data_IF_026581138091
#
_entry.id   IF_026581138091
#
_cell.length_a   1.000
_cell.length_b   1.000
_cell.length_c   1.000
_cell.angle_alpha   90.00
_cell.angle_beta   90.00
_cell.angle_gamma   90.00
#
_symmetry.space_group_name_H-M   'P 1'
#
loop_
_entity.id
_entity.type
_entity.pdbx_description
1 polymer ?
#
# COMPACT_ATOMS: atom_id res chain seq x y z
N UNK A 1 -32.01 -12.89 -5.28
CA UNK A 1 -30.58 -13.47 -4.82
C UNK A 1 -30.07 -13.75 -5.37
N UNK A 2 -28.60 -13.27 -5.59
CA UNK A 2 -27.58 -13.40 -6.24
C UNK A 2 -26.51 -14.16 -5.46
N UNK A 3 -26.64 -15.40 -5.91
CA UNK A 3 -25.59 -16.49 -4.80
C UNK A 3 -24.05 -15.24 -4.39
N UNK A 4 -23.80 -14.98 -3.43
CA UNK A 4 -22.44 -14.50 -3.70
C UNK A 4 -21.33 -15.69 -3.40
N UNK A 5 -20.42 -15.80 -4.10
CA UNK A 5 -19.67 -16.99 -4.28
C UNK A 5 -18.73 -16.62 -3.94
N UNK A 6 -18.55 -16.82 -2.36
CA UNK A 6 -17.56 -16.17 -1.07
C UNK A 6 -16.43 -16.77 -1.71
N UNK A 7 -15.75 -16.39 -2.47
CA UNK A 7 -13.95 -16.25 -2.43
C UNK A 7 -13.29 -17.07 -2.20
N UNK A 8 -12.38 -17.58 -2.28
CA UNK A 8 -11.80 -18.46 -1.36
C UNK A 8 -10.46 -18.09 -1.17
N UNK A 9 -9.10 -18.58 -0.43
CA UNK A 9 -7.92 -18.34 -0.23
C UNK A 9 -7.30 -19.40 -1.83
N UNK A 10 -7.27 -18.93 -3.18
CA UNK A 10 -5.96 -19.96 -3.53
C UNK A 10 -5.09 -20.93 -3.44
N UNK A 11 -5.25 -22.11 -4.24
CA UNK A 11 -4.08 -23.07 -3.90
C UNK A 11 -2.68 -22.66 -3.61
N UNK A 12 -2.21 -21.89 -4.55
CA UNK A 12 -0.97 -21.39 -4.79
C UNK A 12 -0.63 -20.17 -3.69
N UNK A 13 -1.40 -19.99 -2.80
CA UNK A 13 -0.91 -19.24 -1.71
C UNK A 13 -0.40 -20.41 -0.41
N UNK A 14 1.15 -20.01 -0.57
CA UNK A 14 2.12 -20.65 0.59
C UNK A 14 1.52 -20.28 2.18
N UNK A 15 0.85 -21.56 2.43
CA UNK A 15 0.71 -20.77 4.32
C UNK A 15 1.81 -21.42 5.27
N UNK A 16 2.69 -21.48 4.59
CA UNK A 16 4.51 -20.71 5.32
C UNK A 16 4.89 -20.15 5.37
N UNK A 17 4.67 -19.42 4.19
CA UNK A 17 5.13 -17.92 3.68
C UNK A 17 3.82 -16.64 4.42
N UNK A 18 2.22 -17.06 3.70
CA UNK A 18 1.41 -16.25 4.03
C UNK A 18 0.19 -17.06 5.34
N UNK A 19 0.72 -17.52 6.63
CA UNK A 19 0.43 -17.98 7.07
C UNK A 19 -1.32 -17.37 7.99
N UNK A 20 -1.52 -16.20 8.12
CA UNK A 20 -2.76 -15.71 8.12
C UNK A 20 -4.29 -16.28 7.25
N UNK A 21 -5.31 -16.17 8.01
CA UNK A 21 -6.79 -16.16 7.75
C UNK A 21 -6.87 -15.47 6.59
N UNK A 22 -7.42 -15.63 5.34
CA UNK A 22 -8.00 -15.09 4.40
C UNK A 22 -9.21 -15.12 4.86
N UNK A 23 -9.55 -13.35 4.78
CA UNK A 23 -10.76 -13.17 4.95
C UNK A 23 -11.82 -12.34 3.98
N UNK A 24 -12.98 -12.25 3.47
CA UNK A 24 -13.32 -11.11 2.35
C UNK A 24 -14.73 -10.52 2.98
N UNK A 25 -14.60 -9.11 2.45
CA UNK A 25 -15.92 -8.46 2.88
C UNK A 25 -16.43 -7.90 1.28
N UNK A 26 -17.71 -7.26 1.29
CA UNK A 26 -18.56 -7.15 0.21
C UNK A 26 -18.08 -5.24 0.74
N UNK A 27 -18.06 -4.46 -0.22
CA UNK A 27 -17.78 -2.92 -0.44
C UNK A 27 -18.09 -2.85 -1.79
N UNK A 28 -19.12 -1.85 -2.10
CA UNK A 28 -19.92 -1.42 -2.94
C UNK A 28 -19.33 -1.99 -4.23
N UNK A 29 -19.81 -3.64 -3.93
CA UNK A 29 -19.82 -4.48 -5.26
C UNK A 29 -18.44 -5.21 -5.38
N UNK A 30 -17.86 -4.36 -4.64
CA UNK A 30 -15.79 -5.20 -4.69
C UNK A 30 -16.36 -6.31 -3.75
N UNK A 31 -15.31 -7.47 -4.24
CA UNK A 31 -15.30 -8.82 -2.84
C UNK A 31 -13.61 -7.93 -2.60
N UNK A 32 -13.55 -7.66 -1.63
CA UNK A 32 -12.45 -7.40 -0.57
C UNK A 32 -11.82 -8.38 -0.09
N UNK A 33 -10.73 -9.08 -0.43
CA UNK A 33 -9.80 -9.74 0.72
C UNK A 33 -9.04 -8.46 1.50
N UNK A 34 -8.93 -9.04 2.88
CA UNK A 34 -7.98 -9.13 3.93
C UNK A 34 -7.83 -9.93 4.80
N UNK A 35 -6.35 -9.40 6.20
CA UNK A 35 -6.16 -10.43 6.62
C UNK A 35 -6.50 -9.46 8.16
N UNK A 36 -6.73 -9.75 9.04
CA UNK A 36 -7.10 -9.23 10.61
C UNK A 36 -6.26 -10.54 11.70
N UNK A 37 -5.11 -9.97 12.15
CA UNK A 37 -4.56 -10.91 12.79
C UNK A 37 -4.00 -10.06 14.48
N UNK A 38 -3.92 -10.62 15.48
CA UNK A 38 -3.94 -10.14 16.73
C UNK A 38 -5.10 -9.81 17.17
N UNK A 39 -4.40 -8.80 18.68
CA UNK A 39 -5.50 -7.47 19.30
C UNK A 39 -4.57 -6.85 19.87
N UNK A 40 -5.47 -5.71 19.94
CA UNK A 40 -5.11 -4.53 20.68
C UNK A 40 -4.84 -3.24 20.14
N UNK A 41 -3.93 -1.89 19.88
CA UNK A 41 -4.12 -0.69 19.14
C UNK A 41 -4.05 -1.62 17.51
N UNK A 42 -5.10 -1.01 16.65
CA UNK A 42 -5.22 -1.14 15.33
C UNK A 42 -4.32 -0.64 14.44
N UNK A 43 -3.51 -1.54 13.56
CA UNK A 43 -2.74 -0.90 12.73
C UNK A 43 -3.33 -1.25 11.27
N UNK A 44 -3.68 -0.16 10.56
CA UNK A 44 -4.13 -0.39 9.04
C UNK A 44 -3.30 -0.75 8.02
N UNK A 45 -2.56 -1.77 7.35
CA UNK A 45 -1.82 -1.73 6.69
C UNK A 45 -1.81 -1.56 5.33
N UNK A 46 -1.94 -0.66 4.20
CA UNK A 46 -2.03 -0.51 2.81
C UNK A 46 -0.77 -0.17 2.39
N UNK A 47 -0.62 -1.22 0.84
CA UNK A 47 0.11 -1.41 0.36
C UNK A 47 -0.13 -0.50 -0.87
N UNK A 48 1.13 -1.06 -1.67
CA UNK A 48 1.07 0.00 -2.80
C UNK A 48 1.34 -0.84 -4.19
N UNK A 49 1.66 -0.56 -5.30
CA UNK A 49 1.60 -1.25 -6.49
C UNK A 49 2.91 -1.57 -7.15
N UNK A 50 3.53 -2.65 -7.06
CA UNK A 50 2.46 -4.29 -7.76
C UNK A 50 2.33 -5.04 -6.74
N UNK A 51 2.27 -4.37 -5.38
CA UNK A 51 2.46 -5.50 -4.75
C UNK A 51 0.77 -5.47 -4.11
N UNK A 52 0.55 -6.38 -2.96
CA UNK A 52 -0.68 -6.88 -1.87
C UNK A 52 -0.65 -7.33 -0.80
N UNK A 53 -1.25 -7.63 0.41
CA UNK A 53 -1.37 -7.77 1.43
C UNK A 53 -0.12 -8.72 1.95
N UNK A 54 0.35 -9.65 0.52
CA UNK A 54 1.88 -10.62 1.24
C UNK A 54 2.95 -9.49 1.62
N UNK A 55 3.29 -8.31 1.11
CA UNK A 55 4.26 -7.19 1.45
C UNK A 55 4.50 -7.04 2.73
N UNK A 56 3.12 -7.03 3.63
CA UNK A 56 3.46 -7.28 5.08
C UNK A 56 3.19 -8.32 5.81
N UNK A 57 3.76 -9.57 5.54
CA UNK A 57 3.61 -10.61 6.05
C UNK A 57 4.37 -10.93 7.42
N UNK A 58 5.62 -10.05 7.33
CA UNK A 58 6.92 -9.95 7.97
C UNK A 58 6.72 -9.40 9.26
N UNK A 59 5.88 -8.67 9.10
CA UNK A 59 5.65 -6.97 9.88
C UNK A 59 4.09 -7.39 11.09
N UNK A 60 3.40 -8.33 9.96
CA UNK A 60 1.91 -8.86 10.59
C UNK A 60 2.74 -9.91 11.54
N UNK A 61 3.50 -10.86 11.21
CA UNK A 61 3.79 -11.48 11.96
C UNK A 61 4.46 -11.67 12.97
N UNK A 62 5.04 -10.52 13.09
CA UNK A 62 6.26 -9.91 14.20
C UNK A 62 5.40 -9.10 15.22
N UNK A 63 4.14 -8.32 14.35
CA UNK A 63 3.58 -7.08 15.46
C UNK A 63 2.40 -7.84 16.24
N UNK A 64 1.50 -9.06 15.54
CA UNK A 64 0.24 -9.61 16.00
C UNK A 64 -0.08 -10.18 17.39
N UNK A 65 1.44 -10.56 18.20
CA UNK A 65 1.38 -10.62 19.53
C UNK A 65 0.95 -9.23 20.13
N UNK A 66 1.10 -7.98 19.50
CA UNK A 66 1.34 -6.75 20.12
C UNK A 66 -0.23 -5.71 19.92
N UNK A 67 -0.22 -6.07 18.88
CA UNK A 67 -1.31 -4.87 18.17
C UNK A 67 -2.46 -6.09 17.38
N UNK A 68 -3.63 -5.39 16.68
CA UNK A 68 -4.18 -5.72 15.48
C UNK A 68 -3.94 -4.93 14.22
N UNK A 69 -3.34 -5.96 13.65
CA UNK A 69 -3.09 -6.21 12.15
C UNK A 69 -4.13 -6.64 10.66
N UNK A 70 -4.68 -5.05 10.83
CA UNK A 70 -5.63 -5.07 9.61
C UNK A 70 -4.81 -5.02 7.96
N UNK A 71 -5.11 -5.78 7.22
CA UNK A 71 -3.88 -5.45 6.05
C UNK A 71 -5.38 -5.66 4.96
N UNK A 72 -5.22 -4.84 4.11
CA UNK A 72 -6.33 -4.98 2.62
C UNK A 72 -5.72 -5.49 1.93
N UNK A 73 -6.54 -6.03 0.77
CA UNK A 73 -6.04 -5.87 -0.95
C UNK A 73 -6.86 -5.02 -1.62
N UNK A 74 -6.31 -3.85 -2.60
CA UNK A 74 -7.50 -3.37 -2.87
C UNK A 74 -8.14 -4.19 -4.21
N UNK A 75 -9.12 -3.52 -4.64
CA UNK A 75 -9.81 -4.42 -5.77
C UNK A 75 -8.68 -4.33 -7.32
N UNK A 76 -9.00 -5.74 -7.26
CA UNK A 76 -8.04 -5.82 -8.67
C UNK A 76 -6.59 -6.38 -8.45
N UNK A 77 -6.17 -6.29 -7.05
CA UNK A 77 -4.76 -6.48 -6.30
C UNK A 77 -5.13 -8.01 -5.15
N UNK A 78 -3.94 -8.55 -4.97
CA UNK A 78 -3.61 -9.89 -4.41
C UNK A 78 -5.08 -10.88 -4.52
N UNK A 79 -6.04 -10.77 -3.42
CA UNK A 79 -7.13 -11.67 -3.46
C UNK A 79 -8.09 -11.42 -3.55
N UNK A 80 -8.52 -9.96 -3.81
CA UNK A 80 -9.33 -9.04 -3.88
C UNK A 80 -10.04 -9.22 -5.38
N UNK A 81 -11.50 -8.85 -5.71
CA UNK A 81 -12.12 -8.91 -7.43
C UNK A 81 -12.66 -7.48 -7.33
N UNK A 82 -12.33 -7.05 -8.29
CA UNK A 82 -13.16 -5.54 -8.45
C UNK A 82 -14.50 -5.64 -9.23
N UNK A 83 -15.58 -4.86 -8.95
CA UNK A 83 -16.53 -4.83 -9.91
C UNK A 83 -16.80 -4.69 -11.09
N UNK A 84 -17.76 -4.58 -12.37
CA UNK A 84 -17.19 -4.28 -13.66
C UNK A 84 -17.18 -3.13 -13.85
N UNK A 85 -16.61 -2.30 -14.59
CA UNK A 85 -16.18 -1.07 -14.72
C UNK A 85 -15.72 -0.26 -13.73
N UNK A 86 -15.15 -0.76 -12.88
CA UNK A 86 -13.86 -0.76 -12.37
C UNK A 86 -12.85 0.14 -12.58
N UNK A 87 -12.03 1.47 -12.68
CA UNK A 87 -11.09 1.75 -13.62
C UNK A 87 -9.93 2.16 -12.67
N UNK A 88 -9.90 1.57 -11.79
CA UNK A 88 -8.25 1.66 -10.56
C UNK A 88 -8.13 2.66 -10.36
N UNK A 89 -9.12 3.90 -10.53
CA UNK A 89 -8.36 5.13 -10.00
C UNK A 89 -8.15 5.48 -8.66
N UNK A 90 -7.18 6.11 -8.29
CA UNK A 90 -6.94 6.44 -6.71
C UNK A 90 -7.74 6.98 -5.90
N UNK A 91 -8.67 7.65 -6.02
CA UNK A 91 -9.75 8.24 -5.48
C UNK A 91 -10.49 6.93 -5.60
N UNK A 92 -10.91 6.26 -6.55
CA UNK A 92 -11.97 5.02 -6.32
C UNK A 92 -11.10 3.91 -5.05
N UNK A 93 -9.91 3.75 -5.18
CA UNK A 93 -9.28 2.94 -4.22
C UNK A 93 -9.27 3.48 -2.41
N UNK A 94 -9.16 5.18 -2.26
CA UNK A 94 -9.70 5.58 -1.16
C UNK A 94 -11.43 5.26 -0.90
N UNK A 95 -12.33 5.51 -2.36
CA UNK A 95 -13.57 5.10 -1.77
C UNK A 95 -13.69 3.93 -1.36
N UNK A 96 -12.91 2.57 -1.57
CA UNK A 96 -13.60 1.31 -1.01
C UNK A 96 -12.69 1.02 0.31
N UNK A 97 -11.53 1.81 0.44
CA UNK A 97 -10.92 1.97 2.01
C UNK A 97 -11.51 2.58 3.11
N UNK A 98 -11.79 3.82 2.51
CA UNK A 98 -13.04 4.06 3.45
C UNK A 98 -14.57 3.51 3.79
N UNK A 99 -15.15 2.67 2.61
CA UNK A 99 -15.45 1.50 2.99
C UNK A 99 -15.90 0.53 3.53
N UNK A 100 -14.32 -0.06 3.60
CA UNK A 100 -13.76 -1.20 4.53
C UNK A 100 -13.38 -0.63 5.62
N UNK A 101 -12.86 0.36 6.30
CA UNK A 101 -12.65 1.18 7.48
C UNK A 101 -14.51 0.77 8.72
N UNK A 102 -15.47 1.68 7.51
CA UNK A 102 -16.43 1.61 8.09
C UNK A 102 -17.31 -0.06 8.62
N UNK A 103 -17.33 -1.00 7.43
CA UNK A 103 -17.63 -2.14 7.11
C UNK A 103 -17.38 -3.25 8.27
N UNK A 104 -15.89 -2.62 8.82
CA UNK A 104 -15.18 -3.32 10.18
C UNK A 104 -15.18 -3.14 10.97
N UNK A 105 -16.14 -1.83 10.91
CA UNK A 105 -16.01 -1.15 12.48
C UNK A 105 -14.37 -0.53 12.91
N UNK A 106 -13.70 -0.33 12.47
CA UNK A 106 -12.42 0.15 12.75
C UNK A 106 -12.37 1.45 13.69
N UNK A 107 -12.03 1.26 14.56
CA UNK A 107 -11.38 2.83 15.35
C UNK A 107 -10.36 2.82 16.06
N UNK A 108 -10.00 4.09 16.42
CA UNK A 108 -8.60 4.46 17.18
C UNK A 108 -7.58 3.61 15.86
N UNK A 109 -7.23 3.74 14.88
CA UNK A 109 -6.68 3.50 13.71
C UNK A 109 -5.16 4.03 13.46
N UNK A 110 -3.79 3.47 13.70
CA UNK A 110 -2.68 3.45 12.84
C UNK A 110 -2.86 3.63 11.50
N UNK A 111 -2.59 4.30 10.52
CA UNK A 111 -2.27 4.12 9.40
C UNK A 111 -0.71 3.95 8.86
N UNK A 112 -0.81 2.40 8.19
CA UNK A 112 0.55 2.19 7.94
C UNK A 112 0.78 2.00 6.53
N UNK A 113 1.43 2.76 5.71
CA UNK A 113 0.90 3.12 4.23
C UNK A 113 2.06 3.51 3.96
N UNK A 114 2.62 2.73 1.97
CA UNK A 114 3.25 2.54 1.76
C UNK A 114 3.29 2.97 0.37
N UNK A 115 4.10 3.45 -0.97
CA UNK A 115 3.91 3.93 -2.04
C UNK A 115 2.38 4.50 -2.37
N UNK A 116 1.73 3.61 -3.09
CA UNK A 116 0.25 4.38 -3.50
C UNK A 116 -1.02 4.16 -2.17
N UNK A 117 -0.34 3.71 -1.06
CA UNK A 117 -0.75 3.47 0.17
C UNK A 117 -0.82 4.53 0.69
N UNK A 118 -0.02 5.54 0.41
CA UNK A 118 0.07 6.53 1.34
C UNK A 118 -0.95 7.67 0.68
N UNK A 119 -0.90 8.08 -0.60
CA UNK A 119 -1.94 8.97 -1.35
C UNK A 119 -3.22 8.43 -1.19
N UNK A 120 -3.62 7.26 -1.03
CA UNK A 120 -5.21 6.53 -1.06
C UNK A 120 -5.34 7.06 0.51
N UNK A 121 -4.74 5.93 1.75
CA UNK A 121 -4.58 6.31 3.20
C UNK A 121 -5.07 7.64 3.54
N UNK A 122 -3.67 8.40 3.52
CA UNK A 122 -3.96 9.71 4.09
C UNK A 122 -5.44 10.51 3.28
N UNK A 123 -5.84 10.17 2.41
CA UNK A 123 -7.14 10.92 1.36
C UNK A 123 -8.65 10.10 2.49
N UNK A 124 -8.07 8.91 2.42
CA UNK A 124 -9.65 7.78 3.59
C UNK A 124 -9.38 8.87 4.68
N UNK A 125 -8.55 9.10 5.45
CA UNK A 125 -8.07 9.89 6.99
C UNK A 125 -8.43 11.01 6.81
N UNK A 126 -8.51 11.78 5.96
CA UNK A 126 -9.01 12.93 5.71
C UNK A 126 -10.77 12.83 5.64
N UNK A 127 -11.07 11.89 4.91
CA UNK A 127 -13.14 11.65 4.89
C UNK A 127 -13.38 10.81 6.01
N UNK A 128 -12.46 10.19 7.32
CA UNK A 128 -12.91 9.73 8.40
C UNK A 128 -11.62 10.25 9.76
N UNK A 129 -11.56 11.87 9.94
CA UNK A 129 -11.03 12.09 10.37
C UNK A 129 -11.01 11.88 12.29
N UNK A 130 -12.32 11.11 12.38
CA UNK A 130 -12.80 10.74 13.58
C UNK A 130 -12.34 9.14 13.92
N UNK A 131 -11.42 8.80 12.94
CA UNK A 131 -11.30 7.11 13.12
C UNK A 131 -9.58 7.15 13.57
N UNK A 132 -8.78 8.05 12.47
CA UNK A 132 -7.07 7.77 12.40
C UNK A 132 -7.00 8.49 13.30
N UNK A 133 -6.16 7.74 14.27
CA UNK A 133 -4.86 8.72 15.06
C UNK A 133 -3.38 9.02 15.06
N UNK A 134 -3.07 8.20 14.54
CA UNK A 134 -1.92 8.02 14.19
C UNK A 134 -1.12 7.35 12.50
N UNK A 135 0.15 8.24 12.18
CA UNK A 135 0.59 8.02 11.28
C UNK A 135 1.61 6.97 11.01
N UNK A 136 1.73 6.19 10.17
CA UNK A 136 3.13 5.56 9.71
C UNK A 136 2.96 5.54 8.57
N UNK A 137 4.23 6.17 7.64
CA UNK A 137 4.54 6.72 6.25
C UNK A 137 6.01 6.42 6.16
N UNK A 138 5.49 5.32 5.05
CA UNK A 138 7.10 4.64 4.32
C UNK A 138 6.98 4.75 3.14
N UNK A 139 8.23 5.36 2.52
CA UNK A 139 8.76 5.44 1.15
C UNK A 139 7.80 5.88 0.02
N UNK A 140 7.02 7.03 0.31
CA UNK A 140 5.72 7.56 -0.52
C UNK A 140 5.80 8.86 -0.27
N UNK A 141 4.20 9.27 -0.73
CA UNK A 141 4.21 10.77 -1.31
C UNK A 141 2.80 11.38 -1.19
N UNK A 142 2.04 12.23 -1.04
CA UNK A 142 0.93 13.15 -1.12
C UNK A 142 0.87 14.51 -2.13
N UNK A 143 1.06 14.55 -2.68
CA UNK A 143 1.18 15.64 -2.91
C UNK A 143 1.26 15.40 -5.56
N UNK A 144 0.89 16.33 -5.90
CA UNK A 144 0.75 16.53 -7.62
C UNK A 144 2.44 16.44 -7.64
N UNK A 145 2.88 15.63 -8.69
CA UNK A 145 4.70 15.65 -8.67
C UNK A 145 4.83 15.98 -10.27
N UNK A 146 4.05 16.70 -10.69
CA UNK A 146 4.03 17.68 -12.00
C UNK A 146 5.16 17.95 -12.15
N UNK A 147 6.13 18.20 -13.10
CA UNK A 147 7.24 19.18 -13.17
C UNK A 147 8.36 18.63 -12.48
N UNK A 148 8.16 17.53 -11.77
CA UNK A 148 9.55 16.82 -11.26
C UNK A 148 9.92 15.30 -12.28
N UNK A 149 11.39 15.87 -12.80
CA UNK A 149 11.97 14.82 -14.03
C UNK A 149 11.04 13.67 -14.01
N UNK A 150 11.73 13.11 -12.43
CA UNK A 150 12.04 11.38 -12.70
C UNK A 150 10.75 10.74 -12.16
N UNK A 151 9.55 11.36 -11.69
CA UNK A 151 8.50 10.98 -11.64
C UNK A 151 7.91 11.01 -13.09
N UNK A 152 8.26 12.90 -13.75
CA UNK A 152 7.55 12.58 -14.95
C UNK A 152 7.93 11.42 -16.33
N UNK A 153 9.09 10.80 -16.08
CA UNK A 153 10.10 10.22 -16.96
C UNK A 153 9.44 8.91 -16.57
N UNK A 154 9.36 8.18 -14.97
CA UNK A 154 8.76 7.28 -14.59
C UNK A 154 7.28 6.75 -15.35
N UNK A 155 6.33 7.63 -14.87
CA UNK A 155 4.96 7.93 -15.12
C UNK A 155 4.49 7.94 -17.14
N UNK A 156 5.29 8.18 -17.93
CA UNK A 156 5.85 8.69 -18.99
C UNK A 156 5.81 7.29 -19.91
N UNK A 157 6.95 6.86 -19.16
CA UNK A 157 7.63 5.25 -19.70
C UNK A 157 7.01 4.46 -19.27
N UNK A 158 6.51 4.19 -18.28
CA UNK A 158 6.16 2.64 -17.40
C UNK A 158 4.76 2.97 -17.52
N UNK A 159 3.95 4.33 -17.65
CA UNK A 159 2.09 4.75 -17.73
C UNK A 159 1.77 4.69 -19.47
N UNK A 160 3.09 4.63 -20.07
CA UNK A 160 2.88 4.67 -21.20
C UNK A 160 1.94 3.67 -22.16
N UNK A 161 1.19 3.70 -23.19
CA UNK A 161 0.40 2.84 -23.95
C UNK A 161 0.89 1.55 -24.19
N UNK A 162 2.69 1.16 -24.94
CA UNK A 162 3.09 0.39 -25.02
C UNK A 162 3.74 -0.48 -23.77
N UNK A 163 3.59 0.26 -22.83
CA UNK A 163 4.72 -0.08 -21.87
C UNK A 163 3.05 -0.84 -20.86
N UNK A 164 2.46 0.08 -20.39
CA UNK A 164 0.89 -0.55 -20.22
C UNK A 164 0.75 -2.14 -21.02
N UNK A 165 1.04 -2.21 -22.22
CA UNK A 165 0.74 -3.69 -23.11
C UNK A 165 1.55 -4.87 -22.33
N UNK A 166 2.66 -4.54 -22.21
CA UNK A 166 4.04 -5.65 -21.65
C UNK A 166 3.62 -5.59 -20.38
N UNK A 167 3.00 -4.85 -19.80
CA UNK A 167 3.26 -5.20 -17.66
C UNK A 167 1.88 -6.18 -17.91
N UNK A 168 0.78 -6.01 -18.65
CA UNK A 168 -0.80 -6.51 -19.00
C UNK A 168 -0.16 -7.77 -19.60
N UNK A 169 0.71 -8.25 -20.53
CA UNK A 169 1.24 -9.24 -21.08
C UNK A 169 1.62 -10.44 -20.37
N UNK A 170 3.16 -9.31 -19.98
CA UNK A 170 3.94 -10.22 -19.23
C UNK A 170 5.00 -10.21 -17.55
N UNK A 171 3.13 -9.20 -17.03
CA UNK A 171 3.83 -9.16 -15.88
C UNK A 171 5.25 -8.23 -14.92
N UNK A 172 5.38 -7.33 -16.05
CA UNK A 172 6.45 -6.64 -16.12
C UNK A 172 6.78 -5.75 -15.04
N UNK A 173 5.51 -5.15 -14.24
CA UNK A 173 6.23 -4.62 -12.70
C UNK A 173 6.43 -5.43 -12.04
N UNK A 174 6.11 -6.58 -11.43
CA UNK A 174 6.61 -7.54 -10.68
C UNK A 174 7.61 -7.91 -10.94
N UNK A 175 8.04 -8.44 -12.27
CA UNK A 175 8.95 -8.57 -12.39
C UNK A 175 10.27 -8.06 -12.29
N UNK A 176 10.22 -6.80 -12.76
CA UNK A 176 11.28 -5.86 -12.63
C UNK A 176 11.51 -5.28 -11.21
N UNK A 177 10.22 -4.41 -10.53
CA UNK A 177 9.86 -3.85 -9.78
C UNK A 177 10.34 -4.19 -8.30
N UNK A 178 9.40 -5.64 -8.36
CA UNK A 178 9.83 -6.34 -6.95
C UNK A 178 10.99 -6.18 -6.46
N UNK A 179 12.06 -7.11 -7.69
CA UNK A 179 13.63 -7.43 -7.07
C UNK A 179 14.61 -6.28 -7.00
N UNK A 180 14.13 -5.22 -7.87
CA UNK A 180 14.87 -4.26 -7.99
C UNK A 180 14.29 -2.62 -7.10
N UNK A 181 13.30 -2.99 -6.21
CA UNK A 181 12.83 -2.09 -4.99
C UNK A 181 13.37 -2.74 -4.06
N UNK A 182 13.80 -3.95 -3.88
CA UNK A 182 14.61 -4.40 -2.59
C UNK A 182 15.58 -4.48 -2.75
N UNK A 183 16.92 -3.89 -1.82
CA UNK A 183 18.60 -3.75 -1.88
C UNK A 183 18.92 -4.40 -1.18
N UNK A 184 18.79 -4.41 0.20
CA UNK A 184 19.33 -5.46 1.21
C UNK A 184 18.97 -6.54 0.75
N UNK A 185 18.27 -6.71 0.41
CA UNK A 185 17.99 -8.61 0.13
C UNK A 185 17.46 -9.03 -1.39
N UNK A 186 17.49 -9.88 -1.92
CA UNK A 186 16.85 -10.65 -2.86
C UNK A 186 15.59 -11.40 -2.66
N UNK A 187 14.34 -10.87 -2.95
CA UNK A 187 12.93 -11.72 -2.79
C UNK A 187 13.67 -13.36 -3.28
N UNK A 188 13.07 -14.04 -2.58
CA UNK A 188 13.00 -15.82 -2.98
C UNK A 188 12.18 -15.84 -3.56
N UNK A 189 12.31 -17.22 -4.88
CA UNK A 189 11.66 -17.64 -5.62
C UNK A 189 9.81 -17.92 -5.36
N UNK A 190 10.10 -18.44 -3.88
CA UNK A 190 8.36 -18.48 -3.55
C UNK A 190 7.74 -17.42 -2.88
N UNK A 191 8.38 -16.17 -3.02
CA UNK A 191 7.97 -14.65 -2.51
C UNK A 191 7.70 -14.43 -3.69
N UNK A 192 8.79 -14.07 -5.16
CA UNK A 192 8.07 -14.00 -6.22
C UNK A 192 6.83 -14.66 -6.81
N UNK A 193 6.80 -16.12 -6.40
CA UNK A 193 5.54 -16.95 -7.05
C UNK A 193 4.38 -16.13 -6.50
N UNK A 194 4.35 -15.96 -5.45
CA UNK A 194 2.87 -14.82 -4.82
C UNK A 194 2.36 -14.20 -5.57
N UNK A 195 3.90 -12.80 -5.62
CA UNK A 195 3.69 -11.55 -6.18
C UNK A 195 3.26 -11.90 -7.74
N UNK A 196 3.73 -12.82 -8.32
CA UNK A 196 3.32 -13.10 -9.62
C UNK A 196 1.77 -14.41 -10.11
N UNK A 197 1.45 -15.10 -8.99
CA UNK A 197 0.26 -15.24 -9.23
C UNK A 197 -0.94 -14.22 -8.76
N UNK A 198 -0.86 -13.75 -7.24
CA UNK A 198 -1.63 -12.59 -7.40
C UNK A 198 -2.21 -11.51 -8.40
N UNK A 199 -1.34 -11.60 -9.52
CA UNK A 199 -1.23 -10.60 -11.05
C UNK A 199 -1.06 -11.69 -12.11
N UNK A 200 -1.87 -12.94 -11.91
CA UNK A 200 -1.72 -14.12 -12.67
C UNK A 200 -2.01 -14.35 -14.37
N UNK A 201 -3.48 -13.47 -14.27
CA UNK A 201 -3.79 -13.13 -15.59
C UNK A 201 -3.69 -11.52 -16.17
N UNK A 202 -4.10 -11.51 -17.62
CA UNK A 202 -3.70 -9.91 -18.01
C UNK A 202 -4.85 -9.43 -17.70
N UNK A 203 -6.12 -9.27 -16.98
CA UNK A 203 -7.25 -8.67 -16.75
C UNK A 203 -6.53 -8.30 -15.42
N UNK A 204 -6.27 -9.39 -14.40
CA UNK A 204 -5.88 -9.05 -12.70
C UNK A 204 -4.44 -7.61 -13.19
N UNK A 205 -3.99 -8.30 -14.28
CA UNK A 205 -2.66 -7.13 -14.24
C UNK A 205 -2.94 -5.68 -14.73
N UNK A 206 -4.31 -5.14 -14.76
CA UNK A 206 -5.15 -4.06 -15.16
C UNK A 206 -4.79 -3.01 -14.30
N UNK A 207 -5.18 -3.59 -13.24
CA UNK A 207 -4.89 -2.82 -12.02
C UNK A 207 -3.49 -2.25 -11.92
N UNK A 208 -2.61 -3.12 -12.05
CA UNK A 208 -1.21 -2.40 -12.05
C UNK A 208 -0.44 -1.90 -12.66
N UNK A 209 -1.13 -2.13 -14.25
CA UNK A 209 -1.01 -0.90 -15.74
C UNK A 209 -1.28 0.25 -15.57
N UNK A 210 -2.14 0.51 -14.97
CA UNK A 210 -3.44 1.72 -14.31
C UNK A 210 -2.20 2.31 -13.99
N UNK A 211 -2.01 2.17 -12.25
CA UNK A 211 -2.05 3.33 -11.58
C UNK A 211 -0.18 3.85 -11.87
N UNK A 212 0.89 3.53 -12.52
CA UNK A 212 2.10 4.09 -13.51
C UNK A 212 1.80 5.28 -13.80
N UNK A 213 0.68 5.26 -14.82
CA UNK A 213 0.20 7.14 -15.49
C UNK A 213 -0.37 7.40 -14.38
N UNK A 214 -1.13 7.04 -13.35
CA UNK A 214 -2.18 8.21 -12.55
C UNK A 214 -0.87 9.18 -11.65
N UNK A 215 0.59 8.32 -11.47
CA UNK A 215 1.02 9.47 -10.65
C UNK A 215 1.20 10.69 -11.43
N UNK A 216 0.93 11.01 -12.72
CA UNK A 216 0.88 12.38 -13.20
C UNK A 216 -0.84 12.69 -13.24
N UNK A 217 -1.53 11.87 -13.69
CA UNK A 217 -2.86 12.08 -14.32
C UNK A 217 -3.99 12.38 -13.40
N UNK A 218 -3.33 11.66 -12.08
CA UNK A 218 -4.53 12.10 -10.72
C UNK A 218 -3.85 13.01 -10.31
N UNK A 219 -3.56 14.06 -10.98
CA UNK A 219 -3.24 15.68 -10.27
C UNK A 219 -4.23 16.02 -9.99
N UNK A 220 -5.69 16.90 -9.76
CA UNK A 220 -6.65 16.81 -9.11
C UNK A 220 -7.08 15.82 -7.47
N UNK A 221 -6.94 14.82 -7.82
CA UNK A 221 -7.09 14.08 -6.64
C UNK A 221 -5.44 14.18 -5.65
N UNK A 222 -4.27 14.42 -5.98
CA UNK A 222 -3.29 14.62 -5.37
C UNK A 222 -3.61 16.33 -5.05
N UNK A 223 -3.45 17.30 -5.85
CA UNK A 223 -3.72 18.58 -5.38
C UNK A 223 -4.99 18.54 -4.61
N UNK A 224 -6.07 18.08 -4.51
CA UNK A 224 -6.99 18.03 -3.22
C UNK A 224 -6.68 17.16 -2.31
N UNK A 225 -6.02 16.08 -2.24
CA UNK A 225 -4.88 15.63 -1.23
C UNK A 225 -4.35 16.12 -0.09
N UNK A 226 -3.02 17.06 -0.81
CA UNK A 226 -2.65 17.72 -0.42
C UNK A 226 -2.91 19.20 0.36
N UNK A 227 -4.39 20.02 -0.33
CA UNK A 227 -4.76 20.78 0.00
C UNK A 227 -5.72 20.66 1.64
N UNK A 228 -5.88 19.49 2.29
CA UNK A 228 -6.41 19.02 3.20
C UNK A 228 -4.98 18.41 4.60
N UNK A 229 -3.60 18.06 3.73
CA UNK A 229 -3.10 17.29 4.80
C UNK A 229 -2.91 18.09 5.85
N UNK A 230 -3.49 19.43 5.59
CA UNK A 230 -2.84 20.71 6.78
C UNK A 230 -3.99 20.18 8.21
N UNK A 231 -4.87 19.16 7.66
CA UNK A 231 -6.57 18.68 8.61
C UNK A 231 -5.91 17.90 9.82
N UNK A 232 -5.00 16.86 8.73
CA UNK A 232 -4.08 15.71 9.33
C UNK A 232 -2.93 16.01 10.14
N UNK A 233 -2.33 16.50 10.00
CA UNK A 233 -1.02 17.59 10.79
C UNK A 233 -0.62 17.25 12.03
N UNK A 234 -1.72 17.55 12.43
CA UNK A 234 -1.74 17.17 13.92
C UNK A 234 -1.55 16.17 14.62
N UNK A 235 -1.43 15.03 13.55
CA UNK A 235 -1.54 13.54 13.98
C UNK A 235 -0.26 12.92 14.40
N UNK A 236 0.34 12.45 15.14
CA UNK A 236 1.27 11.89 15.26
C UNK A 236 1.65 11.09 14.56
N UNK A 237 3.34 10.99 13.96
CA UNK A 237 3.36 10.41 12.54
C UNK A 237 4.61 10.00 12.44
N UNK A 238 5.28 8.57 12.29
CA UNK A 238 6.57 7.73 12.28
C UNK A 238 6.40 7.48 10.65
N UNK A 239 8.18 8.10 10.33
CA UNK A 239 8.34 8.20 8.70
C UNK A 239 9.20 7.14 8.97
N UNK A 240 8.94 5.97 8.13
CA UNK A 240 10.12 4.84 8.35
C UNK A 240 10.92 4.86 6.81
N UNK A 241 12.17 4.90 6.12
CA UNK A 241 12.21 5.56 4.90
C UNK A 241 13.55 4.34 4.89
N UNK A 242 13.39 3.89 3.32
CA UNK A 242 14.88 3.23 2.90
C UNK A 242 15.37 4.56 2.16
N UNK A 243 16.78 4.15 2.43
CA UNK A 243 17.40 5.68 2.03
C UNK A 243 17.93 4.98 0.00
N UNK A 244 18.02 3.94 -0.13
CA UNK A 244 18.15 3.60 -1.03
C UNK A 244 17.34 3.43 -2.13
N UNK A 245 15.90 4.16 -2.09
CA UNK A 245 15.02 4.16 -2.79
C UNK A 245 15.44 4.86 -4.04
N UNK A 246 15.12 4.31 -5.18
CA UNK A 246 15.24 5.41 -6.40
C UNK A 246 13.84 6.54 -6.98
N UNK A 247 12.86 5.37 -6.32
CA UNK A 247 12.09 6.12 -6.98
C UNK A 247 11.00 7.51 -5.38
N UNK A 248 11.33 7.49 -4.74
CA UNK A 248 11.00 8.29 -3.23
C UNK A 248 12.30 8.75 -3.08
N UNK A 249 12.98 9.80 -2.99
CA UNK A 249 13.75 10.22 -2.63
C UNK A 249 14.08 10.95 -0.91
N UNK A 250 14.73 11.82 -0.51
CA UNK A 250 15.33 12.52 0.40
C UNK A 250 13.87 13.40 0.16
N UNK A 251 13.68 14.35 -0.68
CA UNK A 251 13.19 15.42 -1.16
C UNK A 251 11.20 15.19 -0.31
N UNK A 252 11.22 14.00 -1.22
CA UNK A 252 9.81 13.92 -0.69
C UNK A 252 9.40 13.07 0.64
N UNK A 253 10.30 12.56 1.56
CA UNK A 253 10.59 12.41 2.82
C UNK A 253 10.25 13.67 3.87
N UNK A 254 11.35 14.44 2.99
CA UNK A 254 11.79 15.88 4.11
C UNK A 254 10.29 16.92 3.63
N UNK A 255 9.94 16.19 2.99
CA UNK A 255 8.76 17.58 2.81
C UNK A 255 7.30 17.03 3.35
N UNK A 256 7.35 15.54 4.27
CA UNK A 256 6.26 14.77 4.93
C UNK A 256 6.89 15.27 6.00
N UNK A 257 8.11 15.34 6.60
CA UNK A 257 8.53 16.02 7.90
C UNK A 257 8.56 17.60 8.29
N UNK A 258 8.42 18.13 7.39
CA UNK A 258 7.71 19.38 6.76
C UNK A 258 6.34 19.43 7.24
N UNK A 259 5.49 18.89 6.65
CA UNK A 259 3.98 18.72 6.77
C UNK A 259 3.24 18.52 8.33
N UNK A 260 4.13 17.16 8.35
CA UNK A 260 3.53 16.29 10.16
C UNK A 260 4.54 17.40 11.25
N UNK A 261 4.32 18.08 11.92
CA UNK A 261 5.60 18.76 12.62
C UNK A 261 5.41 18.08 14.22
N UNK A 262 4.45 16.90 14.22
CA UNK A 262 4.66 15.98 15.37
C UNK A 262 5.49 14.80 14.85
N UNK A 263 6.41 14.61 14.71
CA UNK A 263 6.83 13.02 13.75
C UNK A 263 8.31 12.65 14.57
N UNK A 264 8.79 11.56 14.13
CA UNK A 264 9.89 11.05 14.12
C UNK A 264 10.09 9.96 12.73
N UNK A 265 11.52 10.45 12.62
CA UNK A 265 12.32 9.90 11.28
C UNK A 265 12.52 8.51 11.74
N UNK A 266 12.71 7.38 11.03
CA UNK A 266 13.66 6.36 10.88
C UNK A 266 14.06 5.99 9.13
N UNK A 267 15.15 6.28 9.71
CA UNK A 267 16.31 6.40 8.35
C UNK A 267 17.20 4.40 7.70
N UNK A 268 16.18 3.61 7.49
CA UNK A 268 16.78 2.53 7.57
C UNK A 268 17.63 2.05 6.44
N UNK A 269 19.05 2.42 6.48
CA UNK A 269 20.49 2.69 5.57
C UNK A 269 20.33 1.27 4.38
N UNK A 270 20.96 1.47 3.18
CA UNK A 270 20.45 0.61 2.19
C UNK A 270 19.37 -0.04 1.79
N UNK A 271 18.26 0.07 2.43
CA UNK A 271 17.25 -0.50 2.25
C UNK A 271 15.96 0.17 1.04
N UNK A 272 15.77 -0.32 0.29
CA UNK A 272 14.74 0.37 -1.19
C UNK A 272 13.18 0.49 -1.16
N UNK A 273 12.49 0.87 -2.08
CA UNK A 273 10.96 1.45 -1.88
C UNK A 273 10.55 0.56 -0.95
N UNK A 274 10.50 -1.25 -0.61
CA UNK A 274 9.87 -1.71 0.07
C UNK A 274 10.26 -2.22 1.58
N UNK A 275 10.58 -1.23 1.99
CA UNK A 275 11.68 -1.27 3.56
C UNK A 275 10.80 -2.06 4.23
N UNK A 276 9.55 -2.57 4.27
CA UNK A 276 9.22 -3.32 5.24
C UNK A 276 9.32 -4.45 4.93
N UNK A 277 10.05 -5.19 3.77
CA UNK A 277 10.37 -6.39 2.80
C UNK A 277 11.47 -6.48 2.99
N UNK A 278 12.28 -5.48 2.73
CA UNK A 278 14.08 -5.14 2.69
C UNK A 278 14.30 -5.17 3.71
N UNK A 279 13.85 -5.14 4.82
CA UNK A 279 14.53 -4.77 6.31
C UNK A 279 13.10 -4.86 7.34
N UNK A 280 12.52 -5.95 7.80
CA UNK A 280 11.88 -6.48 8.20
C UNK A 280 11.68 -6.42 9.62
N UNK A 281 13.10 -5.87 10.16
CA UNK A 281 13.24 -6.35 11.67
C UNK A 281 13.43 -4.84 12.28
N UNK A 282 14.19 -3.85 11.08
CA UNK A 282 14.35 -2.55 11.78
C UNK A 282 13.30 -1.75 11.63
N UNK A 283 11.82 -2.70 10.39
CA UNK A 283 10.36 -1.96 10.02
C UNK A 283 9.79 -1.51 11.34
N UNK A 284 9.63 -3.33 11.74
CA UNK A 284 8.93 -3.60 13.23
C UNK A 284 9.44 -3.05 14.18
N UNK A 285 10.87 -3.01 14.68
CA UNK A 285 11.15 -2.34 15.86
C UNK A 285 10.57 -0.95 15.78
N UNK A 286 10.91 0.04 14.73
CA UNK A 286 10.42 0.94 14.85
C UNK A 286 8.84 1.88 14.79
N UNK A 287 8.20 0.63 14.26
CA UNK A 287 6.93 1.02 14.96
C UNK A 287 6.41 0.53 16.06
N UNK A 288 6.90 -0.85 16.51
CA UNK A 288 6.89 -1.20 17.71
C UNK A 288 6.93 0.03 18.94
N UNK A 289 8.42 0.60 19.00
CA UNK A 289 8.76 1.24 19.70
C UNK A 289 8.01 2.55 19.60
N UNK A 290 7.30 2.91 18.64
CA UNK A 290 6.38 4.27 18.45
C UNK A 290 5.34 3.85 19.12
N UNK A 291 5.24 3.35 18.38
CA UNK A 291 2.92 2.91 19.57
C UNK A 291 3.39 3.04 20.78
N UNK A 292 4.20 1.96 21.19
CA UNK A 292 4.13 1.42 22.87
C UNK A 292 4.30 3.09 23.28
N UNK A 293 4.22 4.48 22.77
CA UNK A 293 4.48 5.81 23.59
C UNK A 293 3.44 6.07 24.02
#
# INVERSE_FOLDING_TARGET
>A
MTKSTRSTRPAWVDDDLFRFQSRFVEIDGHTVHYVDEGSGPTLLLLHGNPTWSFLWRDVIAALRDDFRCVAMDYPGFGLSEAKPGYRFLPEQHTDVVTGFVDALGLEHVTLVAQDWGGPIGLAAAQRRPDIFERLVLANTWAWPVNGVLHFEAFARIVGGLPMRFLVRQFNLLVNAFIPTGHRRRTPTPAEMAHYRQALGTAERRQASAVLPGRVLASHDFLADLEAGLADLAHLPTLIVWGDADIAFRPQERERLEAIFADHETVIVEGAGTYVQSDAPEEFVAAVRDWVAR
#
